data_IF_024898271406
#
_entry.id   IF_024898271406
#
_cell.length_a   1.000
_cell.length_b   1.000
_cell.length_c   1.000
_cell.angle_alpha   90.00
_cell.angle_beta   90.00
_cell.angle_gamma   90.00
#
_symmetry.space_group_name_H-M   'P 1'
#
loop_
_entity.id
_entity.type
_entity.pdbx_description
1 polymer ?
#
# COMPACT_ATOMS: atom_id res chain seq x y z
N UNK A 1 -11.34 12.27 -8.62
CA UNK A 1 -10.26 11.63 -7.80
C UNK A 1 -10.56 11.45 -6.14
N UNK A 2 -10.34 10.79 -5.66
CA UNK A 2 -10.64 10.64 -4.00
C UNK A 2 -9.10 10.81 -3.17
N UNK A 3 -9.67 11.57 -2.59
CA UNK A 3 -8.11 11.74 -1.73
C UNK A 3 -8.72 11.51 -0.04
N UNK A 4 -7.44 10.64 0.84
CA UNK A 4 -7.53 10.50 1.88
C UNK A 4 -6.27 10.02 2.83
N UNK A 5 -6.45 10.62 3.72
CA UNK A 5 -5.41 10.58 4.89
C UNK A 5 -5.26 9.28 5.31
N UNK A 6 -4.48 8.69 5.15
CA UNK A 6 -3.54 7.14 5.71
C UNK A 6 -2.65 7.38 7.16
N UNK A 7 -3.24 7.13 7.67
CA UNK A 7 -1.78 6.99 9.09
C UNK A 7 -0.78 5.60 9.00
N UNK A 8 0.07 5.83 9.07
CA UNK A 8 1.39 4.80 9.06
C UNK A 8 1.89 4.15 10.22
N UNK A 9 1.68 3.22 10.28
CA UNK A 9 1.61 2.10 11.27
C UNK A 9 3.25 1.64 11.50
N UNK A 10 4.17 1.99 12.09
CA UNK A 10 5.54 0.99 12.46
C UNK A 10 5.53 -0.16 13.39
N UNK A 11 6.12 -1.21 12.59
CA UNK A 11 5.83 -2.22 13.40
C UNK A 11 7.12 -3.19 12.98
N UNK A 12 7.63 -3.99 14.25
CA UNK A 12 8.60 -4.98 13.55
C UNK A 12 8.45 -6.26 13.05
N UNK A 13 9.20 -6.44 11.97
CA UNK A 13 9.05 -7.77 11.77
C UNK A 13 9.72 -8.77 12.47
N UNK A 14 9.46 -9.87 11.76
CA UNK A 14 9.62 -10.82 12.28
C UNK A 14 11.62 -11.60 12.54
N UNK A 15 12.17 -10.46 11.67
CA UNK A 15 13.45 -11.04 11.28
C UNK A 15 14.04 -9.18 12.16
N UNK A 16 13.47 -9.06 13.03
CA UNK A 16 13.67 -7.59 13.82
C UNK A 16 14.11 -6.43 13.15
N UNK A 17 13.71 -6.08 12.00
CA UNK A 17 13.33 -5.03 10.88
C UNK A 17 11.89 -4.34 11.84
N UNK A 18 12.31 -3.06 10.96
CA UNK A 18 10.80 -1.91 11.16
C UNK A 18 9.43 -2.59 9.86
N UNK A 19 8.63 -2.86 10.39
CA UNK A 19 7.85 -2.67 8.93
C UNK A 19 6.79 -1.41 9.11
N UNK A 20 6.32 -0.84 7.70
CA UNK A 20 6.23 0.52 7.60
C UNK A 20 4.47 -0.08 7.20
N UNK A 21 3.25 0.15 7.66
CA UNK A 21 2.16 -0.14 6.73
C UNK A 21 1.01 0.78 7.03
N UNK A 22 0.38 0.90 5.85
CA UNK A 22 -1.06 1.77 5.95
C UNK A 22 -2.09 0.63 5.91
N UNK A 23 -3.09 1.13 6.12
CA UNK A 23 -4.56 0.87 5.77
C UNK A 23 -5.21 1.43 4.52
N UNK A 24 -5.20 0.58 3.60
CA UNK A 24 -5.48 0.84 2.22
C UNK A 24 -7.12 0.75 1.98
N UNK A 25 -8.15 1.61 2.08
CA UNK A 25 -10.29 0.93 1.95
C UNK A 25 -10.25 -0.11 0.76
N UNK A 26 -11.13 -0.91 1.20
CA UNK A 26 -11.45 -2.09 0.60
C UNK A 26 -11.74 -1.89 -0.52
N UNK A 27 -12.92 -0.46 -0.32
CA UNK A 27 -13.50 -0.06 -1.46
C UNK A 27 -12.22 0.42 -2.76
N UNK A 28 -11.16 0.87 -2.80
CA UNK A 28 -10.14 1.15 -3.42
C UNK A 28 -9.44 -0.19 -4.04
N UNK A 29 -9.59 -1.03 -3.26
CA UNK A 29 -8.88 -2.28 -3.66
C UNK A 29 -9.87 -3.03 -4.38
N UNK A 30 -10.74 -3.37 -4.32
CA UNK A 30 -11.93 -3.68 -5.37
C UNK A 30 -12.19 -3.12 -6.36
N UNK A 31 -12.26 -1.68 -6.42
CA UNK A 31 -11.84 -0.90 -7.81
C UNK A 31 -10.68 -1.03 -8.40
N UNK A 32 -9.42 -1.38 -8.45
CA UNK A 32 -8.65 -1.43 -8.96
C UNK A 32 -8.77 -3.06 -9.62
N UNK A 33 -9.31 -3.90 -9.22
CA UNK A 33 -9.28 -5.12 -9.16
C UNK A 33 -8.52 -6.21 -9.05
N UNK A 34 -7.97 -5.52 -7.44
CA UNK A 34 -7.28 -6.68 -7.25
C UNK A 34 -7.43 -7.52 -6.19
N UNK A 35 -7.01 -9.03 -6.18
CA UNK A 35 -7.81 -9.75 -5.70
C UNK A 35 -6.60 -10.14 -4.43
N UNK A 36 -7.24 -11.27 -3.53
CA UNK A 36 -5.95 -11.99 -2.35
C UNK A 36 -4.92 -12.95 -3.36
N UNK A 37 -3.54 -12.63 -3.26
CA UNK A 37 -2.51 -13.14 -3.66
C UNK A 37 -1.88 -12.47 -5.18
N UNK A 38 -2.70 -11.46 -5.05
CA UNK A 38 -2.14 -10.44 -6.75
C UNK A 38 -1.01 -10.12 -6.01
N UNK A 39 -0.55 -9.55 -7.03
CA UNK A 39 0.76 -8.67 -7.02
C UNK A 39 0.45 -7.11 -7.42
N UNK A 40 0.94 -6.18 -7.06
CA UNK A 40 1.16 -4.80 -7.87
C UNK A 40 2.28 -4.14 -7.58
N UNK A 41 2.24 -3.23 -8.73
CA UNK A 41 3.69 -2.21 -8.88
C UNK A 41 3.89 -1.21 -8.13
N UNK A 42 4.59 -1.13 -7.49
CA UNK A 42 5.31 0.61 -6.52
C UNK A 42 6.12 1.21 -7.18
N UNK A 43 6.02 2.35 -7.54
CA UNK A 43 7.25 2.79 -7.99
C UNK A 43 7.44 4.03 -6.64
N UNK A 44 8.72 4.10 -6.79
CA UNK A 44 9.09 5.29 -5.85
C UNK A 44 10.26 6.54 -6.73
N UNK A 45 9.64 7.66 -6.62
CA UNK A 45 10.22 9.04 -7.25
C UNK A 45 11.20 9.62 -6.40
N UNK A 46 11.14 9.14 -5.46
CA UNK A 46 12.06 10.18 -4.15
C UNK A 46 10.95 10.78 -3.13
N UNK A 47 10.21 11.21 -3.42
CA UNK A 47 8.97 11.86 -2.64
C UNK A 47 7.95 11.48 -2.52
N UNK A 48 7.21 10.48 -3.53
CA UNK A 48 5.89 9.87 -3.33
C UNK A 48 6.23 8.29 -4.41
N UNK A 49 4.83 7.79 -3.93
CA UNK A 49 4.94 6.24 -4.23
C UNK A 49 3.35 6.34 -5.00
N UNK A 50 3.57 5.58 -5.81
CA UNK A 50 2.72 4.95 -7.07
C UNK A 50 2.73 3.97 -6.95
N UNK A 51 1.20 3.45 -6.72
CA UNK A 51 0.93 2.35 -6.95
C UNK A 51 -0.13 1.86 -8.27
N UNK A 52 0.53 0.91 -8.71
CA UNK A 52 -0.36 0.34 -10.04
C UNK A 52 -0.59 -1.33 -9.64
N UNK A 53 -2.08 -1.64 -10.44
CA UNK A 53 -2.20 -3.35 -10.83
C UNK A 53 -1.51 -3.61 -12.00
N UNK A 54 -0.73 -4.77 -11.60
CA UNK A 54 0.13 -5.61 -12.69
C UNK A 54 -1.20 -5.90 -13.78
#
# INVERSE_FOLDING_TARGET
METRELKVSFGKSGNGGVVNRITIPTRWIKKMGIEKGDYILAHFDGEKITIERI
#
